data_IF_031942088127
#
_entry.id   IF_031942088127
#
_cell.length_a   1.000
_cell.length_b   1.000
_cell.length_c   1.000
_cell.angle_alpha   90.00
_cell.angle_beta   90.00
_cell.angle_gamma   90.00
#
_symmetry.space_group_name_H-M   'P 1'
#
loop_
_entity.id
_entity.type
_entity.pdbx_description
1 polymer ?
#
# COMPACT_ATOMS: atom_id res chain seq x y z
N UNK A 1 -6.09 9.34 21.31
CA UNK A 1 -5.22 8.47 20.36
C UNK A 1 -4.01 9.23 20.44
N UNK A 2 -2.91 8.16 20.59
CA UNK A 2 -1.94 9.07 20.27
C UNK A 2 -0.83 9.43 18.68
N UNK A 3 -0.29 10.35 18.83
CA UNK A 3 0.40 11.11 17.29
C UNK A 3 0.67 9.58 16.80
N UNK A 4 1.24 8.77 17.20
CA UNK A 4 1.98 7.68 16.90
C UNK A 4 0.58 6.36 15.66
N UNK A 5 -0.43 6.64 16.85
CA UNK A 5 -1.56 5.63 16.10
C UNK A 5 -2.03 6.47 15.29
N UNK A 6 -1.88 7.61 15.34
CA UNK A 6 -2.83 8.31 13.72
C UNK A 6 -2.12 8.00 12.45
N UNK A 7 -0.76 8.23 12.86
CA UNK A 7 0.03 8.47 11.77
C UNK A 7 0.53 6.75 11.58
N UNK A 8 0.13 5.66 11.88
CA UNK A 8 -0.22 4.35 11.58
C UNK A 8 -1.32 4.22 11.25
N UNK A 9 -2.35 4.37 11.16
CA UNK A 9 -3.83 4.43 10.67
C UNK A 9 -3.65 5.02 9.43
N UNK A 10 -3.08 6.23 9.50
CA UNK A 10 -3.03 6.77 8.23
C UNK A 10 -1.93 5.91 7.13
N UNK A 11 -1.01 5.37 7.18
CA UNK A 11 0.05 4.64 6.79
C UNK A 11 -0.78 3.61 5.85
N UNK A 12 -1.71 2.99 6.77
CA UNK A 12 -2.55 1.65 6.51
C UNK A 12 -3.44 2.42 5.39
N UNK A 13 -4.59 3.25 5.47
CA UNK A 13 -5.09 3.83 4.76
C UNK A 13 -4.72 4.14 2.99
N UNK A 14 -3.79 4.85 3.31
CA UNK A 14 -2.53 5.24 2.16
C UNK A 14 -2.25 3.85 1.60
N UNK A 15 -1.70 2.93 2.20
CA UNK A 15 -1.35 1.93 1.18
C UNK A 15 -2.29 0.87 0.65
N UNK A 16 -3.68 0.91 1.97
CA UNK A 16 -4.70 0.21 1.01
C UNK A 16 -5.53 1.13 -0.10
N UNK A 17 -5.38 2.65 0.03
CA UNK A 17 -5.94 3.17 -1.43
C UNK A 17 -4.99 2.74 -1.91
N UNK A 18 -3.67 2.86 -2.50
CA UNK A 18 -2.78 2.58 -3.58
C UNK A 18 -2.86 1.49 -3.92
N UNK A 19 -3.21 0.16 -3.19
CA UNK A 19 -3.77 -0.98 -3.77
C UNK A 19 -4.59 -0.95 -4.73
N UNK A 20 -5.60 -0.46 -4.64
CA UNK A 20 -6.93 0.25 -4.72
C UNK A 20 -6.45 1.01 -6.31
N UNK A 21 -5.63 1.89 -6.37
CA UNK A 21 -5.06 2.63 -8.05
C UNK A 21 -4.16 1.93 -8.52
N UNK A 22 -3.83 0.62 -7.93
CA UNK A 22 -2.96 0.03 -8.68
C UNK A 22 -3.97 -1.04 -9.46
N UNK A 23 -4.25 -2.02 -8.92
CA UNK A 23 -5.72 -1.96 -9.68
C UNK A 23 -6.44 -1.48 -10.64
N UNK A 24 -6.86 -0.22 -10.50
CA UNK A 24 -7.76 0.23 -11.62
C UNK A 24 -6.77 0.62 -12.76
N UNK A 25 -4.81 1.09 -12.01
CA UNK A 25 -4.01 0.92 -13.45
C UNK A 25 -3.78 -0.16 -14.23
N UNK A 26 -4.08 -1.38 -13.60
CA UNK A 26 -3.69 -2.74 -14.13
C UNK A 26 -5.08 -2.82 -15.38
N UNK A 27 -6.35 -2.40 -14.97
CA UNK A 27 -7.61 -2.43 -16.12
C UNK A 27 -7.41 -1.71 -16.77
N UNK A 28 -7.29 -0.40 -16.57
CA UNK A 28 -7.00 0.61 -17.78
C UNK A 28 -5.71 0.26 -18.71
N UNK A 29 -4.58 -0.67 -18.20
CA UNK A 29 -4.02 -0.75 -18.78
C UNK A 29 -4.02 -2.18 -19.74
N UNK A 30 -4.82 -2.72 -19.30
CA UNK A 30 -5.87 -3.95 -20.40
C UNK A 30 -6.61 -3.77 -20.85
N UNK A 31 -7.12 -2.02 -20.85
CA UNK A 31 -7.77 -1.40 -22.06
C UNK A 31 -7.66 -0.70 -22.94
N UNK A 32 -6.39 -0.40 -22.77
CA UNK A 32 -5.52 0.65 -23.66
C UNK A 32 -5.21 0.06 -24.65
N UNK A 33 -4.77 -0.05 -25.66
CA UNK A 33 -4.41 -0.23 -27.24
C UNK A 33 -2.82 -0.08 -27.32
N UNK A 34 -2.07 -0.78 -27.37
CA UNK A 34 -0.45 -1.13 -26.91
C UNK A 34 0.15 -2.18 -26.91
N UNK A 35 1.18 -1.98 -28.46
CA UNK A 35 2.29 -3.34 -28.29
C UNK A 35 2.34 -4.25 -27.44
N UNK A 36 2.62 -5.74 -27.44
CA UNK A 36 2.61 -6.65 -26.18
C UNK A 36 3.73 -6.20 -25.41
N UNK A 37 5.06 -5.87 -25.81
CA UNK A 37 6.23 -5.90 -25.73
C UNK A 37 6.01 -4.60 -24.29
N UNK A 38 4.98 -3.55 -24.73
CA UNK A 38 4.97 -2.32 -23.30
C UNK A 38 4.31 -2.99 -22.67
N UNK A 39 2.93 -3.56 -22.97
CA UNK A 39 1.63 -3.98 -22.06
C UNK A 39 2.29 -4.52 -20.67
N UNK A 40 3.56 -5.78 -21.23
CA UNK A 40 4.14 -6.84 -20.37
C UNK A 40 5.16 -6.16 -19.66
N UNK A 41 5.51 -5.27 -19.59
CA UNK A 41 6.94 -4.40 -19.08
C UNK A 41 5.59 -3.84 -17.79
N UNK A 42 4.92 -3.03 -18.15
CA UNK A 42 4.20 -2.23 -17.50
C UNK A 42 3.24 -2.87 -16.30
N UNK A 43 2.43 -4.06 -17.12
CA UNK A 43 1.76 -4.76 -16.06
C UNK A 43 3.14 -5.45 -15.15
N UNK A 44 3.84 -6.08 -15.43
CA UNK A 44 4.86 -6.20 -14.41
C UNK A 44 4.93 -5.41 -13.32
N UNK A 45 5.51 -4.48 -13.93
CA UNK A 45 5.68 -2.91 -13.31
C UNK A 45 4.51 -2.80 -12.07
N UNK A 46 3.50 -3.16 -12.68
CA UNK A 46 2.30 -3.05 -11.42
C UNK A 46 2.39 -3.47 -10.56
N UNK A 47 2.73 -4.69 -10.88
CA UNK A 47 2.51 -6.44 -10.21
C UNK A 47 3.42 -6.30 -9.15
N UNK A 48 4.73 -5.77 -9.72
CA UNK A 48 5.75 -5.63 -8.80
C UNK A 48 5.60 -4.89 -7.67
N UNK A 49 5.34 -3.40 -8.01
CA UNK A 49 4.58 -2.69 -6.85
C UNK A 49 3.92 -2.89 -6.11
N UNK A 50 2.82 -3.92 -6.51
CA UNK A 50 1.19 -4.04 -5.86
C UNK A 50 1.86 -5.15 -4.65
N UNK A 51 3.01 -6.38 -5.18
CA UNK A 51 3.33 -6.90 -4.24
C UNK A 51 4.14 -6.47 -2.83
N UNK A 52 4.93 -5.80 -3.20
CA UNK A 52 6.04 -4.65 -2.57
C UNK A 52 4.62 -3.87 -1.38
N UNK A 53 3.84 -3.38 -2.22
CA UNK A 53 2.30 -2.23 -1.15
C UNK A 53 2.01 -3.77 0.13
N UNK A 54 1.57 -4.97 -1.11
CA UNK A 54 1.24 -5.74 0.40
C UNK A 54 2.26 -6.22 1.56
N UNK A 55 3.43 -6.37 1.20
CA UNK A 55 4.35 -6.96 2.10
C UNK A 55 4.58 -5.83 3.21
N UNK A 56 4.39 -4.36 2.49
CA UNK A 56 4.53 -3.17 3.68
C UNK A 56 3.20 -3.12 4.56
N UNK A 57 1.90 -3.26 3.81
CA UNK A 57 0.56 -3.55 4.46
C UNK A 57 0.60 -4.67 5.77
N UNK A 58 1.43 -5.93 5.30
CA UNK A 58 1.76 -7.03 6.04
C UNK A 58 2.44 -6.45 7.34
N UNK A 59 3.60 -5.90 7.04
CA UNK A 59 4.51 -5.31 7.99
C UNK A 59 4.18 -4.11 9.01
N UNK A 60 3.12 -3.21 8.24
CA UNK A 60 2.38 -2.46 9.33
C UNK A 60 1.37 -3.24 10.20
N UNK A 61 0.73 -4.40 9.86
CA UNK A 61 -0.63 -4.83 10.68
C UNK A 61 -0.26 -5.17 11.41
N UNK A 62 1.36 -6.07 11.58
CA UNK A 62 2.09 -6.48 12.94
C UNK A 62 2.50 -5.86 13.80
N UNK A 63 2.23 -4.00 13.34
CA UNK A 63 2.67 -3.01 14.79
C UNK A 63 1.78 -2.78 15.68
N UNK A 64 2.36 -3.51 16.59
CA UNK A 64 1.51 -2.77 18.00
C UNK A 64 2.17 -1.85 18.43
N UNK A 65 1.31 -0.92 19.09
CA UNK A 65 1.60 0.47 19.80
C UNK A 65 1.33 0.50 20.97
N UNK A 66 2.32 0.20 21.94
CA UNK A 66 1.99 0.02 23.58
C UNK A 66 2.27 1.72 24.31
N UNK A 67 1.17 1.87 24.71
CA UNK A 67 1.16 2.89 25.96
C UNK A 67 1.61 2.69 26.53
N UNK A 68 3.03 3.70 26.77
CA UNK A 68 3.62 4.01 27.89
C UNK A 68 3.00 4.23 29.15
N UNK A 69 2.93 3.33 30.16
CA UNK A 69 2.26 3.06 30.89
C UNK A 69 3.74 4.19 31.81
N UNK A 70 3.20 5.12 32.76
CA UNK A 70 3.93 5.41 33.86
C UNK A 70 4.45 6.86 33.61
N UNK A 71 3.95 8.17 32.98
CA UNK A 71 4.31 9.09 33.53
C UNK A 71 3.14 9.85 34.32
N UNK A 72 3.55 9.37 35.79
CA UNK A 72 2.10 10.31 36.98
C UNK A 72 3.06 12.02 36.62
N UNK A 73 1.71 12.99 36.42
CA UNK A 73 1.63 13.95 36.28
C UNK A 73 1.63 14.44 37.90
#
# INVERSE_FOLDING_TARGET
MNNTQIQLNHAKATLQGTLVQLDYLQELVNGTAMNERKWLKISQQIHNIKLNSIGAADELASVQIIPLIGETV
#
